data_IF_142320850070
#
_entry.id   IF_142320850070
#
_cell.length_a   1.000
_cell.length_b   1.000
_cell.length_c   1.000
_cell.angle_alpha   90.00
_cell.angle_beta   90.00
_cell.angle_gamma   90.00
#
_symmetry.space_group_name_H-M   'P 1'
#
loop_
_entity.id
_entity.type
_entity.pdbx_description
1 polymer ?
#
# COMPACT_ATOMS: atom_id res chain seq x y z
N UNK A 1 15.14 4.88 16.56
CA UNK A 1 14.01 5.21 15.84
C UNK A 1 13.02 4.14 16.37
N UNK A 2 11.70 4.25 16.44
CA UNK A 2 10.56 2.91 16.76
C UNK A 2 9.45 3.41 15.64
N UNK A 3 8.34 3.01 15.82
CA UNK A 3 7.25 3.39 14.78
C UNK A 3 6.35 4.17 15.03
N UNK A 4 6.49 4.41 16.97
CA UNK A 4 5.61 5.18 17.71
C UNK A 4 6.05 6.58 17.51
N UNK A 5 6.83 7.00 16.52
CA UNK A 5 7.37 8.07 16.94
C UNK A 5 7.14 8.75 14.98
N UNK A 6 6.58 7.84 14.31
CA UNK A 6 6.50 8.23 12.76
C UNK A 6 5.07 8.21 12.70
N UNK A 7 4.55 8.75 11.21
CA UNK A 7 3.25 9.01 10.98
C UNK A 7 2.67 7.38 10.86
N UNK A 8 3.45 6.21 10.89
CA UNK A 8 2.37 4.99 11.25
C UNK A 8 2.04 4.53 12.66
N UNK A 9 2.44 5.48 13.79
CA UNK A 9 2.25 5.15 15.25
C UNK A 9 0.94 4.86 15.84
N UNK A 10 0.07 5.89 15.01
CA UNK A 10 -1.52 5.25 15.56
C UNK A 10 -1.94 4.23 15.00
N UNK A 11 -1.27 3.63 13.46
CA UNK A 11 -1.95 2.55 13.05
C UNK A 11 -1.07 0.98 13.94
N UNK A 12 -0.24 1.61 14.48
CA UNK A 12 0.92 0.59 15.29
C UNK A 12 -0.14 0.40 16.17
N UNK A 13 0.10 1.62 17.14
CA UNK A 13 -0.47 1.24 18.23
C UNK A 13 -2.38 0.57 18.27
N UNK A 14 -2.80 0.79 17.40
CA UNK A 14 -4.36 0.40 17.24
C UNK A 14 -3.83 -1.25 16.52
N UNK A 15 -2.77 -1.71 16.68
CA UNK A 15 -2.64 -3.08 15.99
C UNK A 15 -2.88 -3.24 14.39
N UNK A 16 -2.81 -2.75 13.58
CA UNK A 16 -2.86 -2.50 11.91
C UNK A 16 -1.99 -2.88 11.03
N UNK A 17 -0.89 -2.62 11.91
CA UNK A 17 0.20 -3.38 10.86
C UNK A 17 0.56 -4.59 10.99
N UNK A 18 0.06 -5.48 10.30
CA UNK A 18 -0.25 -6.97 9.91
C UNK A 18 0.72 -7.79 9.81
N UNK A 19 0.84 -8.83 9.71
CA UNK A 19 1.73 -9.57 8.88
C UNK A 19 3.19 -9.25 8.75
N UNK A 20 3.83 -8.54 8.96
CA UNK A 20 5.11 -7.75 8.83
C UNK A 20 6.18 -8.91 8.47
N UNK A 21 6.32 -8.84 7.07
CA UNK A 21 7.62 -9.72 6.33
C UNK A 21 8.66 -8.39 6.64
N UNK A 22 8.65 -7.21 6.66
CA UNK A 22 9.58 -6.54 7.37
C UNK A 22 9.23 -5.03 7.97
N UNK A 23 9.84 -4.55 8.92
CA UNK A 23 9.41 -3.52 9.99
C UNK A 23 10.88 -2.95 10.46
N UNK A 24 11.83 -2.13 10.37
CA UNK A 24 12.59 -2.01 11.25
C UNK A 24 12.85 -0.75 10.42
N UNK A 25 14.36 0.20 10.44
CA UNK A 25 15.44 1.20 9.46
C UNK A 25 14.78 0.71 8.31
N UNK A 26 15.15 2.22 6.72
CA UNK A 26 15.05 1.73 5.77
C UNK A 26 16.94 2.10 5.78
N UNK A 27 17.67 1.67 4.30
CA UNK A 27 18.50 2.09 3.93
C UNK A 27 18.93 3.89 3.84
N UNK A 28 17.84 4.70 4.13
CA UNK A 28 18.00 6.03 4.49
C UNK A 28 17.80 6.30 5.96
N UNK A 29 19.13 6.65 6.43
CA UNK A 29 19.11 7.36 8.02
C UNK A 29 17.89 8.35 8.38
N UNK A 30 17.41 8.00 9.22
CA UNK A 30 16.35 8.70 10.06
C UNK A 30 14.90 8.29 9.50
N UNK A 31 14.86 6.96 8.45
CA UNK A 31 13.77 6.39 8.06
C UNK A 31 13.60 5.24 7.81
N UNK A 32 12.45 4.59 8.69
CA UNK A 32 12.08 3.26 8.48
C UNK A 32 11.19 2.80 7.19
N UNK A 33 11.18 1.54 7.22
CA UNK A 33 10.62 0.57 6.28
C UNK A 33 9.43 -0.08 6.88
N UNK A 34 8.49 -0.41 6.43
CA UNK A 34 7.18 -1.61 6.65
C UNK A 34 7.08 -2.40 5.43
N UNK A 35 6.80 -3.70 5.47
CA UNK A 35 6.37 -4.22 4.45
C UNK A 35 5.46 -5.42 5.52
N UNK A 36 4.17 -5.26 4.69
CA UNK A 36 3.43 -6.61 5.30
C UNK A 36 1.87 -5.96 5.02
N UNK A 37 0.72 -5.96 5.99
CA UNK A 37 -0.47 -5.13 6.03
C UNK A 37 -0.88 -4.44 6.34
N UNK A 38 -1.72 -3.40 5.84
CA UNK A 38 -2.68 -2.27 6.45
C UNK A 38 -3.93 -3.01 6.86
N UNK A 39 -4.45 -3.33 8.21
CA UNK A 39 -5.94 -3.64 8.46
C UNK A 39 -6.75 -2.20 8.38
N UNK A 40 -7.76 -2.30 7.58
CA UNK A 40 -8.59 -1.36 7.20
C UNK A 40 -9.69 -1.07 8.21
N UNK A 41 -10.47 -2.35 7.92
CA UNK A 41 -11.85 -2.77 9.23
C UNK A 41 -11.22 -4.06 9.62
N UNK A 42 -11.20 -4.43 11.09
CA UNK A 42 -11.36 -5.40 11.82
C UNK A 42 -12.81 -5.83 11.76
N UNK A 43 -12.99 -7.46 12.19
CA UNK A 43 -13.93 -8.00 12.32
C UNK A 43 -14.89 -7.62 13.51
N UNK A 44 -16.14 -7.60 14.27
CA UNK A 44 -16.71 -7.49 15.31
C UNK A 44 -16.18 -9.06 16.19
N UNK A 45 -15.49 -8.71 17.02
CA UNK A 45 -14.59 -9.70 18.26
C UNK A 45 -15.82 -10.53 18.94
N UNK A 46 -16.00 -11.90 18.39
CA UNK A 46 -16.48 -13.02 19.13
C UNK A 46 -15.49 -13.63 20.22
N UNK A 47 -16.00 -13.04 21.48
CA UNK A 47 -15.40 -13.85 22.70
C UNK A 47 -13.84 -15.07 22.26
N UNK A 48 -12.98 -14.68 22.49
CA UNK A 48 -11.21 -15.39 22.39
C UNK A 48 -10.63 -15.59 21.43
N UNK A 49 -11.34 -15.70 19.91
CA UNK A 49 -11.10 -15.82 19.02
C UNK A 49 -10.15 -14.67 18.09
N UNK A 50 -9.14 -14.48 17.74
CA UNK A 50 -8.22 -13.67 16.39
C UNK A 50 -8.39 -13.60 15.65
N UNK A 51 -9.82 -12.83 15.09
CA UNK A 51 -9.99 -12.94 13.75
C UNK A 51 -9.39 -12.30 12.91
N UNK A 52 -9.10 -12.41 11.43
CA UNK A 52 -8.34 -12.01 10.51
C UNK A 52 -8.94 -10.29 10.10
N UNK A 53 -8.70 -9.82 10.23
CA UNK A 53 -9.46 -8.03 9.54
C UNK A 53 -10.66 -8.39 8.61
N UNK A 54 -11.15 -7.92 8.64
CA UNK A 54 -12.68 -8.28 7.35
C UNK A 54 -11.83 -7.48 6.28
N UNK A 55 -11.31 -6.71 6.00
CA UNK A 55 -10.25 -6.30 4.84
C UNK A 55 -9.54 -5.57 5.07
N UNK A 56 -7.85 -5.67 3.95
CA UNK A 56 -7.06 -4.71 4.00
C UNK A 56 -6.10 -3.91 3.33
N UNK A 57 -5.41 -3.12 3.72
CA UNK A 57 -4.55 -2.40 2.43
C UNK A 57 -3.22 -4.07 2.48
N UNK A 58 -3.40 -5.18 1.67
CA UNK A 58 -2.59 -5.95 1.47
C UNK A 58 -1.26 -5.72 0.84
N UNK A 59 -0.44 -5.79 1.02
CA UNK A 59 1.11 -6.62 0.67
C UNK A 59 1.73 -4.95 0.43
N UNK A 60 1.43 -4.07 1.65
CA UNK A 60 1.53 -2.82 1.83
C UNK A 60 3.17 -2.66 2.03
N UNK A 61 3.58 -1.77 1.14
CA UNK A 61 5.14 -1.12 1.43
C UNK A 61 5.11 0.31 2.34
N UNK A 62 5.87 0.92 2.82
CA UNK A 62 6.06 1.92 3.39
C UNK A 62 7.08 2.11 3.92
N UNK A 63 7.26 3.73 3.31
CA UNK A 63 8.20 4.33 4.21
C UNK A 63 8.23 5.68 4.97
N UNK A 64 8.53 6.30 5.96
CA UNK A 64 8.01 7.15 6.89
C UNK A 64 9.34 7.37 7.70
N UNK A 65 9.56 8.75 8.24
CA UNK A 65 10.70 9.33 8.92
C UNK A 65 10.40 9.00 9.99
N UNK A 66 11.63 9.40 11.23
CA UNK A 66 11.16 9.48 12.40
C UNK A 66 11.02 10.82 12.76
N UNK A 67 10.04 10.85 13.68
CA UNK A 67 9.76 12.32 14.02
C UNK A 67 8.56 13.05 13.01
N UNK A 68 8.48 12.23 11.84
CA UNK A 68 7.48 12.69 10.86
C UNK A 68 6.01 12.41 11.11
N UNK A 69 5.17 13.21 10.36
CA UNK A 69 3.64 12.79 10.90
C UNK A 69 3.32 12.30 9.22
N UNK A 70 3.67 12.11 8.34
CA UNK A 70 3.63 12.07 7.27
C UNK A 70 4.09 10.89 6.53
N UNK A 71 3.36 9.69 5.63
CA UNK A 71 4.05 8.84 5.14
C UNK A 71 4.87 9.38 3.26
N UNK A 72 6.07 8.98 3.51
CA UNK A 72 6.73 9.32 2.59
C UNK A 72 6.60 8.88 1.02
N UNK A 73 6.13 7.52 1.28
CA UNK A 73 6.21 6.52 0.34
C UNK A 73 5.19 5.30 0.97
N UNK A 74 3.59 5.40 -0.28
CA UNK A 74 3.29 3.92 0.41
C UNK A 74 3.17 3.28 -1.04
N UNK A 75 3.31 1.72 -1.20
CA UNK A 75 2.82 1.06 -2.19
C UNK A 75 1.67 -0.58 -1.39
N UNK A 76 0.19 -0.53 -1.84
CA UNK A 76 -0.35 -1.78 -2.19
C UNK A 76 -1.31 -2.18 -2.29
N UNK A 77 -1.52 -3.03 -1.95
CA UNK A 77 -3.24 -3.80 -3.33
C UNK A 77 -4.73 -3.56 -2.19
N UNK A 78 -5.15 -2.54 -2.97
CA UNK A 78 -6.75 -3.16 -2.28
C UNK A 78 -7.78 -4.03 -3.55
N UNK A 79 -8.42 -4.83 -2.83
CA UNK A 79 -9.35 -5.77 -3.13
C UNK A 79 -10.39 -5.66 -4.22
N UNK A 80 -11.09 -4.47 -3.54
CA UNK A 80 -12.71 -3.75 -3.92
C UNK A 80 -11.94 -2.12 -3.67
N UNK A 81 -11.77 -1.12 -4.84
CA UNK A 81 -11.95 0.17 -4.25
C UNK A 81 -12.64 0.68 -3.85
N UNK A 82 -14.32 0.06 -3.21
CA UNK A 82 -14.61 0.75 -2.16
C UNK A 82 -14.31 1.18 -0.91
N UNK A 83 -13.46 -0.25 -0.63
CA UNK A 83 -12.95 0.00 0.91
C UNK A 83 -11.53 1.43 1.09
N UNK A 84 -11.56 2.16 -0.47
CA UNK A 84 -10.83 3.09 -0.38
C UNK A 84 -10.91 4.13 0.14
N UNK A 85 -12.76 4.56 0.86
CA UNK A 85 -13.36 4.94 1.87
C UNK A 85 -12.79 4.85 2.92
N UNK A 86 -12.68 3.53 3.28
CA UNK A 86 -11.99 3.19 4.81
C UNK A 86 -10.91 3.68 5.19
N UNK A 87 -9.98 3.60 3.89
CA UNK A 87 -8.51 3.84 3.84
C UNK A 87 -8.32 5.74 3.65
N UNK A 88 -9.27 6.17 3.08
CA UNK A 88 -9.19 7.81 3.00
C UNK A 88 -9.67 8.31 4.66
N UNK A 89 -10.22 7.44 5.47
CA UNK A 89 -10.32 7.88 6.81
C UNK A 89 -9.40 7.58 7.64
N UNK A 90 -8.76 6.38 7.49
CA UNK A 90 -7.48 6.20 8.47
C UNK A 90 -6.08 5.91 8.48
N UNK A 91 -6.00 6.20 7.00
CA UNK A 91 -4.84 6.55 6.26
C UNK A 91 -4.69 7.88 5.58
N UNK A 92 -5.58 8.40 4.95
CA UNK A 92 -5.55 9.35 3.94
C UNK A 92 -4.85 10.72 5.24
N UNK A 93 -5.16 10.84 6.25
CA UNK A 93 -4.57 12.39 6.78
C UNK A 93 -3.21 11.79 7.17
N UNK A 94 -2.81 10.47 6.66
CA UNK A 94 -1.17 10.26 6.93
C UNK A 94 -0.39 10.76 5.60
N UNK A 95 -1.05 10.83 4.36
CA UNK A 95 -0.57 11.22 3.48
C UNK A 95 -0.37 12.90 2.91
N UNK A 96 0.42 13.51 2.30
CA UNK A 96 0.52 14.41 1.97
C UNK A 96 0.46 14.86 0.20
N UNK A 97 0.42 16.10 -0.16
CA UNK A 97 0.79 16.49 -1.65
C UNK A 97 1.82 16.07 -1.98
N UNK A 98 3.33 15.73 -1.32
CA UNK A 98 4.98 15.72 -1.24
C UNK A 98 4.92 13.75 -1.60
N UNK A 99 4.46 13.08 -0.89
CA UNK A 99 4.42 11.87 -1.03
C UNK A 99 4.05 11.31 -1.88
N UNK A 100 4.87 9.88 -2.00
CA UNK A 100 4.52 8.75 -3.71
C UNK A 100 3.70 7.80 -3.05
N UNK A 101 2.71 7.79 -3.50
CA UNK A 101 1.68 6.55 -3.51
C UNK A 101 1.04 5.92 -4.54
N UNK A 102 0.99 4.44 -4.78
CA UNK A 102 0.73 3.51 -5.59
C UNK A 102 -0.07 2.79 -5.17
N UNK A 103 -0.99 2.75 -5.35
CA UNK A 103 -2.24 1.62 -5.48
C UNK A 103 -2.51 0.76 -6.30
N UNK A 104 -2.06 -0.85 -6.34
CA UNK A 104 -2.97 -1.93 -7.07
C UNK A 104 -4.31 -2.13 -6.91
N UNK A 105 -5.10 -2.14 -7.78
CA UNK A 105 -6.61 -2.31 -7.78
C UNK A 105 -7.09 -3.63 -8.03
N UNK A 106 -7.93 -4.35 -7.27
CA UNK A 106 -8.63 -5.65 -7.82
C UNK A 106 -9.58 -5.88 -8.80
N UNK A 107 -10.52 -4.76 -8.61
CA UNK A 107 -11.75 -4.80 -8.94
C UNK A 107 -11.73 -3.49 -10.01
N UNK A 108 -11.00 -3.23 -11.17
CA UNK A 108 -10.82 -2.19 -12.30
C UNK A 108 -10.87 -2.93 -13.23
N UNK A 109 -10.93 -2.51 -14.82
CA UNK A 109 -10.62 -2.68 -16.04
C UNK A 109 -8.83 -2.83 -16.02
N UNK A 110 -8.10 -3.76 -16.88
CA UNK A 110 -6.69 -4.17 -16.97
C UNK A 110 -6.16 -3.20 -17.49
N UNK A 111 -6.74 -2.64 -18.45
CA UNK A 111 -6.09 -1.51 -19.14
C UNK A 111 -5.74 -0.18 -18.28
N UNK A 112 -6.83 0.13 -17.10
CA UNK A 112 -6.99 1.23 -16.33
C UNK A 112 -6.11 1.82 -15.54
N UNK A 113 -5.27 2.68 -16.06
CA UNK A 113 -4.19 3.32 -15.08
C UNK A 113 -4.69 4.85 -14.99
N UNK A 114 -4.97 4.98 -13.68
CA UNK A 114 -5.16 6.59 -13.08
C UNK A 114 -4.59 7.31 -12.38
N UNK A 115 -4.38 8.51 -12.42
CA UNK A 115 -3.70 9.95 -11.06
C UNK A 115 -4.94 10.10 -10.65
N UNK A 116 -5.45 9.36 -9.63
CA UNK A 116 -6.63 9.77 -8.67
C UNK A 116 -6.24 10.56 -7.57
N UNK A 117 -7.31 11.75 -8.02
CA UNK A 117 -7.34 13.23 -6.89
C UNK A 117 -7.59 12.38 -5.42
N UNK A 118 -6.83 12.77 -4.43
CA UNK A 118 -7.56 11.90 -3.09
C UNK A 118 -7.02 13.01 -1.76
N UNK A 119 -7.46 13.91 -1.78
CA UNK A 119 -7.65 15.45 -1.03
C UNK A 119 -6.48 15.70 -1.11
N UNK A 120 -5.49 15.39 -0.30
CA UNK A 120 -4.14 16.47 -0.68
C UNK A 120 -3.32 15.98 -1.41
N UNK A 121 -3.17 14.42 -0.93
CA UNK A 121 -2.65 13.77 -1.85
C UNK A 121 -2.86 13.37 -3.40
N UNK A 122 -2.45 12.56 -4.28
CA UNK A 122 -2.32 11.79 -5.04
C UNK A 122 -2.24 10.71 -5.50
N UNK A 123 -3.07 9.57 -5.69
CA UNK A 123 -2.34 8.37 -5.87
C UNK A 123 -2.35 8.32 -7.63
N UNK A 124 -1.32 7.35 -7.28
CA UNK A 124 -1.29 6.59 -8.58
C UNK A 124 -2.21 4.99 -8.76
N UNK A 125 -3.30 4.83 -9.78
CA UNK A 125 -3.52 3.38 -9.26
C UNK A 125 -3.40 2.59 -10.62
N UNK A 126 -2.99 1.64 -10.29
CA UNK A 126 -2.61 0.62 -11.29
C UNK A 126 -3.56 -0.82 -11.52
N UNK A 127 -3.67 -1.41 -12.35
CA UNK A 127 -4.33 -2.91 -11.86
C UNK A 127 -3.87 -3.66 -11.45
N UNK A 128 -3.95 -4.93 -10.63
CA UNK A 128 -3.50 -5.95 -10.72
C UNK A 128 -4.41 -7.46 -10.47
N UNK A 129 -4.18 -8.33 -11.17
CA UNK A 129 -4.57 -9.28 -10.90
C UNK A 129 -4.16 -10.88 -10.03
N UNK A 130 -3.14 -11.45 -10.63
CA UNK A 130 -2.70 -12.61 -10.21
C UNK A 130 -1.07 -12.73 -9.99
N UNK A 131 -0.78 -11.43 -9.62
CA UNK A 131 0.70 -10.91 -9.13
C UNK A 131 0.31 -10.51 -7.89
N UNK A 132 2.10 -9.78 -7.55
CA UNK A 132 2.44 -9.58 -6.06
C UNK A 132 2.51 -7.87 -6.30
N UNK A 133 2.31 -7.35 -5.27
CA UNK A 133 2.88 -6.24 -5.06
C UNK A 133 4.37 -5.62 -5.40
N UNK A 134 4.74 -6.63 -4.72
CA UNK A 134 6.51 -6.57 -4.99
C UNK A 134 6.81 -6.70 -6.66
N UNK A 135 6.14 -7.73 -7.36
CA UNK A 135 6.49 -8.15 -8.68
C UNK A 135 6.03 -6.63 -10.08
N UNK A 136 4.90 -6.31 -9.24
CA UNK A 136 4.65 -5.43 -10.09
C UNK A 136 5.09 -4.06 -10.02
N UNK A 137 5.79 -3.83 -8.62
CA UNK A 137 6.40 -2.40 -8.44
C UNK A 137 7.62 -3.25 -9.13
N UNK A 138 8.38 -4.09 -8.81
CA UNK A 138 10.00 -4.72 -9.46
C UNK A 138 9.78 -4.45 -11.33
N UNK A 139 8.35 -4.84 -11.47
CA UNK A 139 8.64 -5.09 -13.55
C UNK A 139 8.61 -3.53 -13.75
N UNK A 140 7.75 -2.33 -12.79
CA UNK A 140 7.31 -1.06 -13.16
C UNK A 140 8.84 -0.32 -12.88
N UNK A 141 9.34 -0.37 -12.01
CA UNK A 141 11.23 0.16 -11.41
C UNK A 141 12.20 -0.39 -12.81
N UNK A 142 11.86 -1.28 -13.82
CA UNK A 142 12.69 -2.63 -14.68
C UNK A 142 13.99 -2.73 -13.33
N UNK A 143 13.44 -3.85 -12.50
CA UNK A 143 14.39 -4.34 -10.84
C UNK A 143 14.36 -5.65 -12.00
N UNK A 144 15.71 -6.15 -11.14
CA UNK A 144 15.43 -7.84 -11.30
C UNK A 144 16.55 -8.32 -9.80
N UNK A 145 15.97 -9.56 -9.79
CA UNK A 145 16.41 -10.52 -8.23
C UNK A 145 17.99 -10.03 -8.40
N UNK A 146 19.09 -9.41 -8.88
CA UNK A 146 20.33 -8.87 -9.12
C UNK A 146 20.82 -7.58 -7.80
N UNK A 147 19.61 -6.76 -8.55
CA UNK A 147 19.72 -5.65 -7.80
C UNK A 147 19.42 -5.53 -6.53
N UNK A 148 18.47 -6.51 -5.75
CA UNK A 148 18.18 -7.03 -4.35
C UNK A 148 19.29 -7.40 -3.67
N UNK A 149 20.29 -8.27 -4.44
CA UNK A 149 21.43 -9.38 -3.38
C UNK A 149 22.32 -8.67 -2.35
N UNK A 150 22.31 -7.73 -2.22
CA UNK A 150 22.95 -7.04 -1.55
C UNK A 150 22.30 -5.61 -0.51
N UNK A 151 21.23 -5.97 -0.46
CA UNK A 151 19.83 -4.92 0.50
C UNK A 151 19.39 -5.79 1.27
N UNK A 152 19.41 -5.69 2.77
CA UNK A 152 18.67 -5.72 4.15
C UNK A 152 17.08 -5.77 3.33
N UNK A 153 15.72 -6.40 4.71
CA UNK A 153 14.65 -6.08 4.02
C UNK A 153 14.09 -4.17 3.74
N UNK A 154 15.08 -3.58 4.81
CA UNK A 154 14.42 -1.96 4.24
C UNK A 154 15.07 -1.18 3.57
N UNK A 155 16.43 -2.07 3.15
CA UNK A 155 17.09 -1.18 1.51
C UNK A 155 15.91 -1.57 0.46
N UNK A 156 16.06 -2.86 0.32
CA UNK A 156 15.20 -3.40 -0.55
C UNK A 156 13.27 -2.75 -0.53
N UNK A 157 12.88 -2.17 0.11
CA UNK A 157 11.56 -1.45 0.68
C UNK A 157 11.78 0.00 -0.01
N UNK A 158 13.22 0.91 0.53
CA UNK A 158 13.49 1.87 -0.22
C UNK A 158 13.10 1.97 -1.57
N UNK A 159 14.78 0.74 -1.84
CA UNK A 159 14.94 0.57 -3.18
C UNK A 159 13.91 0.74 -4.32
N UNK A 160 12.95 -0.09 -4.20
CA UNK A 160 11.67 -0.62 -5.58
C UNK A 160 10.46 0.65 -4.99
N UNK A 161 10.38 1.15 -4.11
CA UNK A 161 9.33 1.84 -3.89
C UNK A 161 10.21 3.46 -4.60
N UNK A 162 11.26 3.72 -4.09
CA UNK A 162 11.99 5.19 -5.01
C UNK A 162 11.85 5.01 -6.93
N UNK A 163 12.50 3.64 -6.87
CA UNK A 163 12.76 3.17 -8.47
C UNK A 163 11.03 2.93 -9.52
N UNK A 164 10.03 2.45 -8.48
CA UNK A 164 8.80 2.33 -9.05
C UNK A 164 8.08 3.97 -8.97
N UNK A 165 8.58 4.63 -8.44
CA UNK A 165 8.19 5.76 -7.95
C UNK A 165 8.76 6.94 -9.28
N UNK A 166 9.79 6.84 -9.68
CA UNK A 166 11.07 7.54 -10.98
C UNK A 166 10.12 6.97 -12.33
N UNK A 167 9.81 5.74 -12.23
CA UNK A 167 9.66 4.94 -13.65
C UNK A 167 7.80 5.49 -13.60
N UNK A 168 7.18 5.88 -13.02
CA UNK A 168 5.41 5.82 -12.55
C UNK A 168 5.34 7.63 -14.73
N UNK A 169 4.32 6.98 -14.82
CA UNK A 169 4.10 7.99 -16.41
C UNK A 169 3.11 8.72 -15.68
N UNK A 170 3.26 10.10 -16.90
CA UNK A 170 1.76 10.39 -16.48
C UNK A 170 0.26 9.89 -16.75
N UNK A 171 -0.44 9.06 -16.24
CA UNK A 171 -2.18 8.78 -16.62
C UNK A 171 -3.01 9.60 -16.33
N UNK A 172 -4.33 8.93 -17.00
CA UNK A 172 -5.81 10.43 -17.08
C UNK A 172 -5.97 10.51 -15.93
N UNK A 173 -5.98 11.51 -15.49
CA UNK A 173 -6.02 12.18 -14.20
C UNK A 173 -7.55 12.61 -13.49
N UNK A 174 -7.71 12.01 -12.57
CA UNK A 174 -9.26 11.76 -12.48
C UNK A 174 -10.05 11.99 -10.75
N UNK A 175 -11.27 12.15 -10.32
CA UNK A 175 -11.45 12.70 -9.26
C UNK A 175 -11.44 11.04 -8.74
N UNK A 176 -11.72 11.32 -7.23
CA UNK A 176 -12.29 10.15 -6.06
C UNK A 176 -13.34 9.70 -6.59
N UNK A 177 -14.37 10.36 -6.57
CA UNK A 177 -15.64 9.70 -7.19
C UNK A 177 -15.63 8.98 -7.86
N UNK A 178 -15.44 9.76 -9.29
CA UNK A 178 -15.07 9.22 -10.59
C UNK A 178 -14.33 7.87 -10.75
N UNK A 179 -13.16 7.55 -9.73
CA UNK A 179 -12.48 6.54 -9.28
C UNK A 179 -13.41 5.43 -9.38
N UNK A 180 -14.28 5.51 -8.14
CA UNK A 180 -15.09 4.85 -7.45
C UNK A 180 -16.05 4.13 -8.34
N UNK A 181 -16.24 5.06 -9.53
CA UNK A 181 -17.47 4.63 -10.07
C UNK A 181 -17.09 4.04 -11.56
N UNK A 182 -15.45 3.38 -11.36
CA UNK A 182 -14.81 2.44 -12.02
C UNK A 182 -14.64 1.20 -11.71
N UNK A 183 -15.38 0.43 -10.39
CA UNK A 183 -15.60 -0.66 -9.67
C UNK A 183 -15.71 -1.46 -10.75
N UNK A 184 -15.61 -2.79 -10.73
CA UNK A 184 -15.84 -3.67 -11.27
C UNK A 184 -17.02 -4.61 -10.26
N UNK A 185 -17.21 -5.98 -10.72
CA UNK A 185 -17.73 -6.84 -10.09
C UNK A 185 -16.36 -7.80 -9.05
N UNK A 186 -16.72 -7.50 -7.71
CA UNK A 186 -15.47 -7.78 -6.76
C UNK A 186 -15.33 -9.45 -7.09
N UNK A 187 -14.10 -9.90 -7.28
CA UNK A 187 -13.77 -11.07 -7.58
C UNK A 187 -13.78 -12.41 -6.41
N UNK A 188 -14.36 -13.57 -6.89
CA UNK A 188 -14.34 -14.55 -5.85
C UNK A 188 -13.06 -15.14 -5.60
N UNK A 189 -11.51 -14.63 -4.53
CA UNK A 189 -10.67 -15.35 -4.42
C UNK A 189 -11.02 -16.30 -4.54
N UNK A 190 -11.88 -17.35 -4.12
CA UNK A 190 -11.69 -18.53 -4.02
C UNK A 190 -12.37 -19.44 -4.73
N UNK A 191 -12.59 -19.19 -6.08
CA UNK A 191 -13.14 -19.48 -7.16
C UNK A 191 -12.51 -20.61 -7.52
N UNK A 192 -11.27 -20.95 -7.32
CA UNK A 192 -10.50 -21.76 -8.50
C UNK A 192 -9.26 -22.25 -7.21
N UNK A 193 -9.58 -21.87 -6.32
CA UNK A 193 -9.05 -22.84 -5.13
C UNK A 193 -9.34 -24.57 -4.72
N UNK A 194 -8.49 -25.37 -5.16
CA UNK A 194 -8.95 -26.76 -4.83
C UNK A 194 -9.19 -27.12 -3.87
N UNK A 195 -10.69 -27.93 -3.44
CA UNK A 195 -11.19 -27.98 -2.20
C UNK A 195 -10.25 -29.10 -1.55
#
# INVERSE_FOLDING_TARGET
MTYETTALAGLETAGRLLNAVYKGPSDKSGYLAFRGDFALKFQEAMADEKRPPEYCLEQSLAIVKDGGTTIDALAGYIHDINNLKTFQELVGPLLSSTGQYIIFAGNIDFLAKYTVTFGDATLTVLPLEESTVWKELSDLAGLDKNDFKKLDGGGKVQLILDKANEAKSAYEKISFEDFLAKALPVRNRNENRPV
#
